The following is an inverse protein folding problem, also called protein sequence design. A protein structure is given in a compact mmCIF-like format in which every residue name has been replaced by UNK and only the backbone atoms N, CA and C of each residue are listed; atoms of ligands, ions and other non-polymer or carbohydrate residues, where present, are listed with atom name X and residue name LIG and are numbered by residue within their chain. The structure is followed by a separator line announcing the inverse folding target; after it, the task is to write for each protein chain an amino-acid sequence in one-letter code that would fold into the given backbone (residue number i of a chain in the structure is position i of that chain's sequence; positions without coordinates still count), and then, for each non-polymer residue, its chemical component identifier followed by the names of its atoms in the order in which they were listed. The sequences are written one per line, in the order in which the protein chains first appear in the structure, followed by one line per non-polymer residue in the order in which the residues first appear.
data_IF_672550052858
#
_entry.id   IF_672550052858
#
_cell.length_a   1.000
_cell.length_b   1.000
_cell.length_c   1.000
_cell.angle_alpha   90.00
_cell.angle_beta   90.00
_cell.angle_gamma   90.00
#
_symmetry.space_group_name_H-M   'P 1'
#
loop_
_entity.id
_entity.type
_entity.pdbx_description
1 polymer ?
#
# COMPACT_ATOMS: atom_id res chain seq x y z
N UNK A 1 -0.55 3.17 -12.69
CA UNK A 1 0.14 2.31 -13.29
C UNK A 1 1.37 1.35 -12.73
N UNK A 2 3.03 2.31 -12.60
CA UNK A 2 3.63 1.35 -12.30
C UNK A 2 3.47 -0.06 -10.87
N UNK A 3 2.23 0.53 -10.26
CA UNK A 3 1.86 -0.47 -9.42
C UNK A 3 0.76 -1.64 -9.66
N UNK A 4 0.42 -1.24 -10.87
CA UNK A 4 -0.41 -2.10 -11.21
C UNK A 4 0.15 -3.42 -12.16
N UNK A 5 0.71 -2.78 -12.99
CA UNK A 5 1.93 -3.41 -13.38
C UNK A 5 2.75 -4.69 -13.07
N UNK A 6 2.85 -4.38 -11.95
CA UNK A 6 3.25 -4.76 -10.54
C UNK A 6 2.73 -5.99 -9.96
N UNK A 7 1.80 -5.87 -9.69
CA UNK A 7 0.68 -6.15 -9.05
C UNK A 7 -0.10 -7.83 -9.93
N UNK A 8 -0.34 -7.38 -10.97
CA UNK A 8 -0.54 -8.37 -11.88
C UNK A 8 0.56 -8.73 -13.21
N UNK A 9 1.55 -8.54 -12.43
CA UNK A 9 3.12 -8.79 -13.93
C UNK A 9 3.09 -10.26 -14.02
N UNK A 10 2.44 -10.82 -13.60
CA UNK A 10 2.30 -12.79 -13.94
C UNK A 10 1.04 -12.85 -14.76
N UNK A 11 0.20 -12.93 -13.55
CA UNK A 11 -1.45 -12.86 -14.52
C UNK A 11 -2.28 -12.26 -13.28
N UNK A 12 -3.84 -12.18 -14.21
CA UNK A 12 -4.89 -11.64 -13.12
C UNK A 12 -5.76 -12.80 -12.94
N UNK A 13 -6.15 -13.11 -11.56
CA UNK A 13 -6.62 -13.96 -11.28
C UNK A 13 -8.01 -13.55 -10.00
N UNK A 14 -9.13 -13.53 -10.67
CA UNK A 14 -10.02 -12.44 -9.70
C UNK A 14 -10.16 -12.90 -8.38
N UNK A 15 -10.37 -12.05 -7.50
CA UNK A 15 -10.60 -12.84 -5.53
C UNK A 15 -11.43 -13.72 -5.29
N UNK A 16 -12.93 -13.45 -6.48
CA UNK A 16 -14.23 -13.77 -5.87
C UNK A 16 -14.53 -14.94 -6.77
N UNK A 17 -14.45 -14.90 -8.03
CA UNK A 17 -14.71 -15.94 -9.16
C UNK A 17 -13.82 -16.92 -9.83
N UNK A 18 -12.05 -16.97 -8.90
CA UNK A 18 -10.69 -17.19 -9.70
C UNK A 18 -10.95 -16.71 -11.03
N UNK A 19 -11.78 -16.02 -12.19
CA UNK A 19 -11.39 -16.17 -13.78
C UNK A 19 -10.31 -15.08 -13.55
N UNK A 20 -9.96 -15.42 -15.11
CA UNK A 20 -8.24 -14.64 -15.32
C UNK A 20 -8.45 -13.31 -16.29
N UNK A 21 -9.62 -13.35 -16.97
CA UNK A 21 -9.80 -12.03 -17.60
C UNK A 21 -10.26 -10.69 -17.02
N UNK A 22 -9.98 -9.32 -17.23
CA UNK A 22 -10.13 -8.27 -16.42
C UNK A 22 -10.34 -7.50 -17.80
N UNK A 23 -11.07 -6.61 -17.65
CA UNK A 23 -11.22 -5.03 -18.34
C UNK A 23 -10.32 -4.21 -17.72
N UNK A 24 -9.37 -3.48 -18.06
CA UNK A 24 -8.66 -2.11 -17.42
C UNK A 24 -9.35 -0.88 -17.87
N UNK A 25 -9.40 -0.31 -16.64
CA UNK A 25 -9.90 1.14 -15.98
C UNK A 25 -9.18 2.31 -16.16
N UNK A 26 -9.36 3.57 -16.75
CA UNK A 26 -8.45 4.36 -16.54
C UNK A 26 -8.07 4.85 -15.46
N UNK A 27 -8.33 4.42 -14.41
CA UNK A 27 -7.40 4.18 -12.99
C UNK A 27 -6.54 3.27 -12.72
N UNK A 28 -6.20 2.20 -13.60
CA UNK A 28 -4.96 1.44 -13.81
C UNK A 28 -6.22 0.08 -12.67
N UNK A 29 -6.78 0.21 -11.98
CA UNK A 29 -8.24 -1.08 -11.49
C UNK A 29 -8.20 -2.37 -13.06
N UNK A 30 -8.38 -3.10 -12.21
CA UNK A 30 -8.69 -4.50 -13.18
C UNK A 30 -10.15 -4.72 -12.81
N UNK A 31 -11.54 -5.24 -13.79
CA UNK A 31 -12.60 -5.51 -13.63
C UNK A 31 -12.93 -6.97 -13.82
N UNK A 32 -13.84 -7.56 -13.29
CA UNK A 32 -13.41 -8.78 -13.38
C UNK A 32 -14.46 -9.50 -14.81
N UNK A 33 -14.43 -9.65 -15.70
CA UNK A 33 -14.92 -9.57 -16.94
C UNK A 33 -16.64 -10.46 -16.35
N UNK A 34 -16.06 -11.86 -15.43
CA UNK A 34 -17.57 -12.71 -15.19
C UNK A 34 -18.82 -11.80 -13.79
N UNK A 35 -17.68 -11.45 -13.02
CA UNK A 35 -18.70 -11.21 -11.44
C UNK A 35 -18.74 -9.55 -11.38
N UNK A 36 -17.85 -8.69 -12.17
CA UNK A 36 -17.64 -7.30 -12.39
C UNK A 36 -17.13 -7.00 -11.41
N UNK A 37 -16.38 -7.48 -10.44
CA UNK A 37 -15.65 -7.53 -9.37
C UNK A 37 -14.56 -6.00 -9.72
N UNK A 38 -14.07 -5.34 -9.10
CA UNK A 38 -13.53 -4.24 -9.27
C UNK A 38 -12.16 -4.02 -8.39
N UNK A 39 -11.09 -4.73 -8.67
CA UNK A 39 -9.52 -4.68 -7.91
C UNK A 39 -8.72 -3.37 -8.52
N UNK A 40 -8.40 -2.14 -7.13
CA UNK A 40 -7.21 -1.50 -7.55
C UNK A 40 -6.08 -2.13 -7.04
N UNK A 41 -4.97 -1.34 -7.97
CA UNK A 41 -3.59 -1.67 -7.76
C UNK A 41 -3.20 -1.85 -6.22
N UNK A 42 -3.51 -1.25 -5.65
CA UNK A 42 -3.42 -0.76 -3.95
C UNK A 42 -4.12 -1.82 -3.14
N UNK A 43 -5.36 -2.68 -3.94
CA UNK A 43 -6.31 -3.91 -3.02
C UNK A 43 -5.60 -4.67 -2.30
N UNK A 44 -5.84 -4.63 -1.01
CA UNK A 44 -4.82 -6.00 -0.14
C UNK A 44 -3.34 -6.00 -0.33
N UNK A 45 -2.83 -4.35 0.27
CA UNK A 45 -1.54 -3.87 0.31
C UNK A 45 -1.68 -3.22 1.59
N UNK A 46 -0.38 -2.67 1.74
CA UNK A 46 -0.07 -1.09 3.10
C UNK A 46 -0.91 -0.13 2.16
N UNK A 47 -1.18 0.08 1.33
CA UNK A 47 -1.41 1.06 1.05
C UNK A 47 -2.87 1.57 0.46
N UNK A 48 -3.99 0.36 0.78
CA UNK A 48 -5.40 -0.13 0.86
C UNK A 48 -5.82 1.23 1.38
N UNK A 49 -6.98 1.57 0.32
CA UNK A 49 -7.88 2.52 1.00
C UNK A 49 -7.13 3.87 1.66
N UNK A 50 -5.94 4.21 1.05
CA UNK A 50 -5.02 5.65 1.29
C UNK A 50 -5.86 6.44 0.73
N UNK A 51 -6.29 7.52 1.16
CA UNK A 51 -6.82 8.86 0.50
C UNK A 51 -5.88 10.31 0.42
N UNK A 52 -4.97 10.25 1.17
CA UNK A 52 -3.88 11.00 0.71
C UNK A 52 -2.76 11.00 -0.34
N UNK A 53 -3.05 10.19 -0.99
CA UNK A 53 -1.68 9.97 -2.31
C UNK A 53 -1.07 9.14 -2.08
N UNK A 54 -0.43 8.26 -2.85
CA UNK A 54 0.59 7.55 -2.51
C UNK A 54 2.04 7.89 -2.57
N UNK A 55 2.40 8.98 -3.09
CA UNK A 55 3.57 9.24 -3.02
C UNK A 55 4.06 9.65 -1.56
N UNK A 56 2.93 10.64 -0.82
CA UNK A 56 3.34 10.84 0.63
C UNK A 56 2.87 9.34 1.49
N UNK A 57 2.31 8.79 1.00
CA UNK A 57 2.25 7.62 1.92
C UNK A 57 3.37 6.34 1.65
N UNK A 58 4.16 6.83 0.56
CA UNK A 58 5.70 5.97 0.77
C UNK A 58 6.70 6.84 1.23
N UNK A 59 6.71 7.60 0.89
CA UNK A 59 7.12 8.88 2.15
C UNK A 59 7.31 8.72 3.24
N UNK A 60 6.06 8.18 4.01
CA UNK A 60 5.36 8.22 5.33
C UNK A 60 6.45 6.82 5.82
N UNK A 61 6.28 5.85 4.73
CA UNK A 61 6.89 4.49 5.03
C UNK A 61 8.43 4.69 4.97
N UNK A 62 8.54 5.14 4.08
CA UNK A 62 10.62 5.32 3.97
C UNK A 62 10.78 5.69 5.41
N UNK A 63 10.39 7.21 6.02
CA UNK A 63 10.91 8.17 6.87
C UNK A 63 10.65 6.60 7.87
N UNK A 64 9.97 5.71 8.07
CA UNK A 64 9.51 5.13 9.24
C UNK A 64 10.50 4.17 9.20
N UNK A 65 10.72 3.76 7.91
CA UNK A 65 11.82 2.71 8.08
C UNK A 65 12.99 2.59 7.96
N UNK A 66 13.61 3.96 7.55
CA UNK A 66 14.58 4.16 8.05
C UNK A 66 15.42 5.31 9.03
N UNK A 67 14.15 6.16 9.79
CA UNK A 67 14.92 6.90 10.94
C UNK A 67 14.99 5.91 12.32
N UNK A 68 15.98 6.14 12.71
CA UNK A 68 16.07 5.58 13.92
C UNK A 68 15.55 6.20 15.17
N UNK A 69 14.94 7.42 14.71
CA UNK A 69 13.77 8.10 16.10
C UNK A 69 12.88 8.14 15.88
N UNK A 70 12.29 7.51 17.06
CA UNK A 70 10.57 8.05 16.72
C UNK A 70 9.92 9.32 16.08
N UNK A 71 9.38 8.52 15.19
CA UNK A 71 8.20 9.74 14.61
C UNK A 71 7.22 9.76 15.16
N UNK A 72 6.83 11.34 15.59
CA UNK A 72 5.30 11.68 16.13
C UNK A 72 4.25 11.48 14.54
N UNK A 73 3.48 11.42 15.06
CA UNK A 73 1.94 11.05 14.04
C UNK A 73 1.86 13.11 13.92
N UNK A 74 1.66 13.86 14.55
CA UNK A 74 1.60 15.81 14.81
C UNK A 74 3.10 16.06 13.56
N UNK A 75 4.11 15.60 13.87
CA UNK A 75 5.13 15.99 13.07
C UNK A 75 4.86 15.45 11.42
N UNK A 76 4.21 14.32 11.34
CA UNK A 76 3.86 13.29 9.86
C UNK A 76 2.83 14.41 9.39
N UNK A 77 2.24 14.51 9.95
CA UNK A 77 0.94 15.52 9.92
C UNK A 77 0.91 16.79 8.93
N UNK A 78 2.07 17.85 9.68
CA UNK A 78 2.41 18.83 9.03
C UNK A 78 3.15 18.68 8.14
N UNK A 79 4.34 17.98 7.97
CA UNK A 79 5.56 17.32 7.25
C UNK A 79 4.80 17.50 5.29
N UNK A 80 4.19 16.32 5.80
CA UNK A 80 3.15 15.65 4.37
C UNK A 80 1.32 16.23 4.57
N UNK A 81 1.60 17.39 4.91
CA UNK A 81 -0.18 18.17 4.59
C UNK A 81 -1.03 17.16 4.82
N UNK A 82 -0.93 16.33 5.72
CA UNK A 82 -2.07 15.17 6.24
C UNK A 82 -2.71 15.17 7.42
N UNK A 83 -3.93 14.95 7.44
CA UNK A 83 -4.55 15.21 8.43
C UNK A 83 -3.79 14.89 9.77
N UNK A 84 -3.41 15.43 11.24
CA UNK A 84 -3.41 14.24 11.94
C UNK A 84 -3.40 12.62 12.81
N UNK A 85 -5.24 12.72 12.47
CA UNK A 85 -5.92 11.51 13.21
C UNK A 85 -5.45 10.45 11.69
N UNK A 86 -5.27 10.69 10.23
CA UNK A 86 -4.81 10.11 9.33
C UNK A 86 -3.55 9.65 9.26
N UNK A 87 -2.50 10.44 9.74
CA UNK A 87 -0.99 9.93 9.65
C UNK A 87 -1.13 9.39 10.73
N UNK A 88 -1.76 9.24 12.37
CA UNK A 88 -1.80 8.45 13.54
C UNK A 88 -2.47 7.75 12.93
N UNK A 89 -3.51 7.37 12.17
CA UNK A 89 -4.06 5.88 11.82
C UNK A 89 -3.03 5.01 10.65
N UNK A 90 -2.36 5.75 9.88
CA UNK A 90 -1.62 5.21 9.04
C UNK A 90 0.04 4.89 9.73
N UNK A 91 0.59 5.98 9.98
CA UNK A 91 1.46 5.23 10.71
C UNK A 91 1.20 3.73 11.83
N UNK A 92 0.19 3.65 12.33
CA UNK A 92 -0.23 2.79 12.64
C UNK A 92 -0.14 1.43 12.44
N UNK A 93 -0.57 1.53 11.03
CA UNK A 93 -1.10 0.12 10.17
C UNK A 93 0.26 0.17 9.28
N UNK A 94 1.12 1.17 9.05
CA UNK A 94 2.74 0.79 8.79
C UNK A 94 3.83 -0.01 9.92
N UNK A 95 3.27 0.40 11.31
CA UNK A 95 3.61 -0.33 12.09
C UNK A 95 3.15 -2.04 12.00
N UNK A 96 1.30 -1.94 12.27
CA UNK A 96 1.13 -3.42 12.28
C UNK A 96 1.47 -4.47 11.09
N UNK A 97 2.12 -3.56 9.66
CA UNK A 97 2.86 -4.27 8.60
C UNK A 97 4.05 -5.03 8.82
N UNK A 98 5.13 -3.78 9.80
CA UNK A 98 5.97 -3.90 9.72
C UNK A 98 6.65 -4.79 10.70
N UNK A 99 5.41 -5.28 12.19
CA UNK A 99 5.72 -6.39 12.79
C UNK A 99 6.23 -7.43 12.04
N UNK A 100 7.32 -7.89 12.21
CA UNK A 100 7.70 -9.12 11.47
C UNK A 100 6.91 -10.72 11.78
N UNK A 101 6.46 -10.85 10.62
CA UNK A 101 6.85 -12.60 10.52
C UNK A 101 8.11 -12.89 11.34
N UNK A 102 8.45 -13.86 11.96
CA UNK A 102 9.98 -14.21 11.84
C UNK A 102 10.94 -14.76 10.96
N UNK A 103 10.59 -14.24 9.51
CA UNK A 103 10.73 -15.73 8.41
C UNK A 103 11.32 -14.77 7.08
N UNK A 104 12.09 -13.49 7.79
CA UNK A 104 13.04 -12.82 7.04
C UNK A 104 13.95 -11.78 7.39
N UNK A 105 14.81 -11.94 8.29
CA UNK A 105 15.73 -11.22 8.80
C UNK A 105 16.22 -10.72 7.92
N UNK A 106 16.62 -9.23 7.92
CA UNK A 106 17.10 -7.78 7.50
C UNK A 106 18.44 -8.09 8.07
N UNK A 107 19.24 -8.99 7.00
CA UNK A 107 20.69 -8.79 6.93
C UNK A 107 21.34 -7.21 6.29
N UNK A 108 21.76 -7.27 7.73
CA UNK A 108 22.23 -5.74 8.04
C UNK A 108 24.36 -6.15 7.27
N UNK A 109 24.37 -6.04 6.27
CA UNK A 109 25.40 -5.51 6.30
C UNK A 109 25.77 -4.64 6.67
N UNK A 110 27.05 -4.62 7.50
CA UNK A 110 27.90 -3.71 7.84
C UNK A 110 29.30 -3.49 6.99
#
# INVERSE_FOLDING_TARGET
KYLSDIKWSEQYICRKCKHTKSQIRKDFARTCNICSDTESATANTLFHKVKFGLKKAFFICFEMSTSTKSLSASQTAVRFGVHQRTARLFMHKVREAMKSSEGFPYERQC
#
